data_IF_082664945493
#
_entry.id   IF_082664945493
#
_cell.length_a   1.000
_cell.length_b   1.000
_cell.length_c   1.000
_cell.angle_alpha   90.00
_cell.angle_beta   90.00
_cell.angle_gamma   90.00
#
_symmetry.space_group_name_H-M   'P 1'
#
loop_
_entity.id
_entity.type
_entity.pdbx_description
1 polymer ?
#
# COMPACT_ATOMS: atom_id res chain seq x y z
N UNK A 1 -41.41 61.54 -11.43
CA UNK A 1 -40.56 60.84 -12.48
C UNK A 1 -40.11 59.14 -11.28
N UNK A 2 -40.32 58.16 -12.17
CA UNK A 2 -40.23 56.88 -11.19
C UNK A 2 -40.91 56.29 -10.70
N UNK A 3 -41.97 55.55 -11.07
CA UNK A 3 -42.71 54.73 -11.64
C UNK A 3 -41.62 53.59 -11.23
N UNK A 4 -42.66 52.52 -11.60
CA UNK A 4 -42.09 50.61 -10.90
C UNK A 4 -41.46 50.59 -10.05
N UNK A 5 -41.82 48.82 -9.48
CA UNK A 5 -42.93 48.43 -9.46
C UNK A 5 -42.47 47.03 -9.09
N UNK A 6 -43.40 46.37 -8.26
CA UNK A 6 -43.45 44.66 -7.74
C UNK A 6 -43.71 43.66 -8.63
N UNK A 7 -42.63 42.59 -8.92
CA UNK A 7 -42.73 41.27 -9.42
C UNK A 7 -42.05 40.38 -8.98
N UNK A 8 -42.92 39.53 -8.34
CA UNK A 8 -41.98 37.74 -7.95
C UNK A 8 -42.63 36.80 -8.39
N UNK A 9 -42.36 35.92 -9.15
CA UNK A 9 -42.78 34.90 -9.36
C UNK A 9 -42.39 34.30 -10.87
N UNK A 10 -42.29 32.79 -10.65
CA UNK A 10 -41.83 32.25 -11.68
C UNK A 10 -40.20 31.98 -11.89
N UNK A 11 -39.73 31.23 -11.31
CA UNK A 11 -37.98 30.86 -12.14
C UNK A 11 -37.91 29.07 -11.05
N UNK A 12 -38.67 28.54 -11.23
CA UNK A 12 -39.12 26.97 -10.81
C UNK A 12 -39.43 26.19 -11.35
N UNK A 13 -39.42 26.43 -13.01
CA UNK A 13 -40.08 25.19 -13.42
C UNK A 13 -39.32 25.02 -14.86
N UNK A 14 -37.99 25.49 -14.96
CA UNK A 14 -37.28 25.14 -16.24
C UNK A 14 -35.70 24.36 -15.67
N UNK A 15 -36.00 23.37 -14.67
CA UNK A 15 -34.64 22.30 -13.88
C UNK A 15 -35.28 21.19 -13.96
N UNK A 16 -36.45 20.47 -15.59
CA UNK A 16 -36.49 19.49 -15.22
C UNK A 16 -36.66 18.75 -16.82
N UNK A 17 -36.68 19.61 -17.94
CA UNK A 17 -36.82 18.91 -18.94
C UNK A 17 -35.53 18.89 -19.81
N UNK A 18 -33.96 19.34 -19.41
CA UNK A 18 -32.96 18.95 -20.17
C UNK A 18 -32.23 17.57 -19.77
N UNK A 19 -32.92 16.97 -19.23
CA UNK A 19 -32.22 15.50 -18.79
C UNK A 19 -33.33 14.28 -19.71
N UNK A 20 -32.69 14.22 -21.21
CA UNK A 20 -32.86 12.94 -21.99
C UNK A 20 -31.74 12.98 -22.76
N UNK A 21 -31.14 14.09 -23.87
CA UNK A 21 -30.88 13.88 -24.99
C UNK A 21 -29.24 13.14 -25.20
N UNK A 22 -28.95 12.80 -24.16
CA UNK A 22 -27.51 11.75 -24.47
C UNK A 22 -27.05 10.43 -23.94
N UNK A 23 -28.25 9.47 -24.20
CA UNK A 23 -28.22 8.24 -23.87
C UNK A 23 -28.84 7.54 -25.43
N UNK A 24 -27.91 8.09 -26.35
CA UNK A 24 -27.59 7.02 -27.87
C UNK A 24 -26.45 7.30 -29.22
N UNK A 25 -25.50 6.81 -28.80
CA UNK A 25 -24.29 7.35 -30.11
C UNK A 25 -23.51 6.03 -29.86
N UNK A 26 -23.74 5.07 -29.80
CA UNK A 26 -22.62 3.41 -30.01
C UNK A 26 -23.24 2.98 -30.47
N UNK A 27 -22.43 2.22 -31.50
CA UNK A 27 -22.64 1.83 -33.26
C UNK A 27 -22.74 2.57 -34.13
N UNK A 28 -22.75 2.94 -35.29
CA UNK A 28 -22.03 1.40 -36.56
C UNK A 28 -21.22 2.06 -37.66
N UNK A 29 -20.12 1.72 -37.90
CA UNK A 29 -20.10 1.57 -39.46
C UNK A 29 -19.08 0.48 -39.40
N UNK A 30 -18.16 -0.26 -40.36
CA UNK A 30 -17.57 -1.28 -40.47
C UNK A 30 -17.36 -1.38 -42.37
N UNK A 31 -16.34 -2.12 -42.26
CA UNK A 31 -14.89 -2.46 -43.60
C UNK A 31 -14.91 -1.32 -44.97
N UNK A 32 -14.01 -1.12 -45.29
CA UNK A 32 -12.95 -2.62 -46.22
C UNK A 32 -11.54 -2.22 -46.08
N UNK A 33 -10.72 -2.63 -46.01
CA UNK A 33 -9.61 -4.20 -46.60
C UNK A 33 -9.63 -3.64 -48.17
N UNK A 34 -8.64 -4.25 -48.67
CA UNK A 34 -7.37 -4.82 -48.65
C UNK A 34 -6.56 -4.12 -49.44
N UNK A 35 -5.15 -4.35 -49.46
CA UNK A 35 -4.13 -5.44 -49.14
C UNK A 35 -2.84 -5.13 -49.22
N UNK A 36 -1.53 -5.76 -48.81
CA UNK A 36 -0.57 -6.55 -49.30
C UNK A 36 0.97 -5.42 -50.07
N UNK A 37 2.02 -5.98 -49.93
CA UNK A 37 2.57 -7.36 -49.23
C UNK A 37 4.15 -6.64 -49.75
N UNK A 38 5.06 -7.73 -48.62
CA UNK A 38 6.61 -8.13 -48.97
C UNK A 38 7.76 -7.74 -47.93
N UNK A 39 8.18 -8.15 -46.54
CA UNK A 39 8.41 -9.30 -46.53
C UNK A 39 10.11 -9.71 -46.87
N UNK A 40 10.90 -9.48 -45.71
CA UNK A 40 11.77 -10.84 -45.95
C UNK A 40 12.20 -11.05 -44.20
N UNK A 41 13.30 -11.83 -44.44
CA UNK A 41 13.59 -13.30 -43.15
C UNK A 41 14.81 -13.31 -42.64
N UNK A 42 15.32 -13.25 -41.87
CA UNK A 42 16.42 -13.89 -41.33
C UNK A 42 16.43 -14.82 -40.03
N UNK A 43 16.77 -15.57 -39.86
CA UNK A 43 16.39 -16.76 -38.60
C UNK A 43 18.29 -17.15 -38.45
N UNK A 44 18.45 -16.92 -36.73
CA UNK A 44 19.97 -17.67 -36.97
C UNK A 44 19.89 -17.28 -35.41
N UNK A 45 19.75 -18.91 -34.78
CA UNK A 45 20.02 -19.48 -33.44
C UNK A 45 21.32 -19.13 -32.75
N UNK A 46 21.41 -18.75 -31.52
CA UNK A 46 22.77 -18.72 -30.81
C UNK A 46 22.30 -19.04 -29.17
N UNK A 47 22.24 -20.41 -28.69
CA UNK A 47 22.53 -20.77 -27.28
C UNK A 47 24.03 -20.68 -26.91
N UNK A 48 24.01 -19.21 -25.73
CA UNK A 48 24.79 -19.31 -24.77
C UNK A 48 25.19 -19.56 -23.33
N UNK A 49 25.39 -20.64 -23.05
CA UNK A 49 25.17 -20.42 -21.03
C UNK A 49 25.29 -18.86 -20.85
N UNK A 50 24.54 -18.41 -19.67
CA UNK A 50 24.48 -17.72 -18.65
C UNK A 50 24.74 -18.44 -17.43
N UNK A 51 25.89 -18.36 -16.93
CA UNK A 51 26.83 -18.74 -15.44
C UNK A 51 25.37 -17.87 -14.37
N UNK A 52 25.46 -18.97 -13.37
CA UNK A 52 24.38 -18.35 -12.54
C UNK A 52 25.69 -17.61 -11.44
N UNK A 53 26.10 -17.02 -11.60
CA UNK A 53 26.62 -15.59 -10.51
C UNK A 53 26.23 -14.30 -10.94
N UNK A 54 26.82 -13.72 -9.94
CA UNK A 54 26.41 -11.99 -9.24
C UNK A 54 24.49 -11.82 -9.75
N UNK A 55 24.15 -12.03 -8.56
CA UNK A 55 22.57 -11.11 -8.38
C UNK A 55 22.73 -10.19 -7.04
N UNK A 56 24.40 -9.72 -7.07
CA UNK A 56 24.07 -8.05 -6.65
C UNK A 56 23.45 -7.75 -7.17
N UNK A 57 22.37 -7.43 -6.95
CA UNK A 57 21.17 -6.36 -7.47
C UNK A 57 21.23 -4.84 -6.73
N UNK A 58 21.29 -3.79 -7.47
CA UNK A 58 22.00 -2.21 -6.73
C UNK A 58 20.37 -2.40 -5.50
N UNK A 59 21.17 -2.42 -4.22
CA UNK A 59 20.35 -1.57 -2.80
C UNK A 59 20.33 -0.17 -3.18
N UNK A 60 19.10 0.47 -4.17
CA UNK A 60 18.88 1.42 -4.80
C UNK A 60 19.29 2.83 -3.39
N UNK A 61 20.78 3.42 -2.85
CA UNK A 61 21.39 4.07 -1.95
C UNK A 61 19.87 4.48 -1.66
N UNK A 62 19.41 3.88 -0.34
CA UNK A 62 18.85 4.60 0.41
C UNK A 62 19.21 5.65 1.63
N UNK A 63 18.73 7.05 1.17
CA UNK A 63 19.85 8.19 1.48
C UNK A 63 19.38 8.94 2.91
N UNK A 64 19.78 7.66 3.84
CA UNK A 64 19.23 7.73 5.09
C UNK A 64 18.66 8.74 5.91
N UNK A 65 17.39 8.70 5.09
CA UNK A 65 15.94 9.41 5.60
C UNK A 65 14.92 8.61 5.33
N UNK A 66 14.01 8.48 6.15
CA UNK A 66 12.72 7.18 5.80
C UNK A 66 11.95 7.59 4.89
N UNK A 67 10.69 7.30 4.78
CA UNK A 67 10.27 5.65 6.29
C UNK A 67 10.89 4.88 6.04
N UNK A 68 10.95 4.34 7.18
CA UNK A 68 11.43 2.89 7.31
C UNK A 68 10.49 1.60 7.23
N UNK A 69 11.37 1.02 7.19
CA UNK A 69 10.78 -0.59 7.37
C UNK A 69 10.61 -0.96 8.48
N UNK A 70 9.02 -1.51 9.08
CA UNK A 70 8.94 -2.24 10.30
C UNK A 70 10.05 -3.28 10.90
N UNK A 71 10.62 -3.98 10.48
CA UNK A 71 11.64 -4.90 10.14
C UNK A 71 13.25 -4.46 9.95
N UNK A 72 13.53 -2.97 9.54
CA UNK A 72 14.60 -2.53 9.70
C UNK A 72 15.34 -2.08 11.28
N UNK A 73 16.71 -2.55 11.30
CA UNK A 73 16.71 -2.65 12.81
C UNK A 73 17.85 -1.08 13.52
N UNK A 74 17.42 -0.27 12.62
CA UNK A 74 17.83 0.92 12.79
C UNK A 74 16.45 2.17 12.25
N UNK A 75 15.32 1.34 12.35
CA UNK A 75 14.11 2.36 13.03
C UNK A 75 14.25 2.98 13.78
N UNK A 76 13.50 3.81 14.11
CA UNK A 76 13.08 4.33 15.22
C UNK A 76 11.61 3.29 16.14
N UNK A 77 12.10 3.68 17.42
CA UNK A 77 10.72 3.20 18.51
C UNK A 77 9.79 4.01 17.96
N UNK A 78 8.78 2.82 17.93
CA UNK A 78 6.81 3.26 17.41
C UNK A 78 6.35 3.03 18.90
N UNK A 79 6.86 2.61 19.56
CA UNK A 79 5.51 2.33 21.16
C UNK A 79 4.61 3.63 21.27
N UNK A 80 5.08 5.08 21.09
CA UNK A 80 4.38 6.29 21.35
C UNK A 80 3.80 6.50 20.30
N UNK A 81 3.81 5.92 18.97
CA UNK A 81 2.90 6.04 17.81
C UNK A 81 1.67 6.03 17.67
N UNK A 82 1.01 6.82 16.57
CA UNK A 82 -0.38 5.94 15.89
C UNK A 82 -0.11 5.04 15.83
N UNK A 83 -0.69 3.81 15.61
CA UNK A 83 -0.89 2.77 14.53
C UNK A 83 -2.24 2.53 13.34
N UNK A 84 -2.02 2.65 12.22
CA UNK A 84 -3.75 2.67 11.24
C UNK A 84 -3.50 1.30 10.77
N UNK A 85 -1.94 0.20 10.76
CA UNK A 85 -1.60 -0.60 10.34
C UNK A 85 -0.56 -0.80 9.16
N UNK A 86 -0.95 -0.55 7.85
CA UNK A 86 0.16 -0.33 7.19
C UNK A 86 1.28 0.98 7.26
N UNK A 87 1.21 1.64 8.45
CA UNK A 87 1.54 2.77 8.97
C UNK A 87 1.71 2.98 10.60
N UNK A 88 2.45 3.33 11.08
CA UNK A 88 3.24 4.05 12.25
C UNK A 88 3.40 5.19 12.09
N UNK A 89 2.39 6.30 12.90
CA UNK A 89 2.30 7.60 12.48
C UNK A 89 2.87 8.52 14.20
N UNK A 90 3.96 9.06 13.87
CA UNK A 90 5.07 9.99 15.17
C UNK A 90 3.31 11.00 15.03
N UNK A 91 3.76 11.38 16.57
CA UNK A 91 3.01 12.59 17.37
C UNK A 91 3.17 14.00 16.76
N UNK A 92 2.57 14.51 15.43
CA UNK A 92 3.03 15.74 14.93
C UNK A 92 2.11 17.05 15.57
N UNK A 93 2.84 17.76 16.56
CA UNK A 93 2.07 18.78 17.50
C UNK A 93 1.21 19.76 15.92
N UNK A 94 -0.33 19.54 16.54
CA UNK A 94 -1.08 20.77 15.90
C UNK A 94 -0.96 20.44 13.99
N UNK A 95 -1.09 19.13 13.97
CA UNK A 95 -1.66 18.54 13.05
C UNK A 95 -3.21 17.97 13.27
N UNK A 96 -3.47 17.32 12.19
CA UNK A 96 -5.51 16.77 12.06
C UNK A 96 -5.12 15.41 10.94
N UNK A 97 -5.23 14.66 12.08
CA UNK A 97 -5.51 13.35 10.83
C UNK A 97 -6.98 13.23 10.55
N UNK A 98 -6.93 12.81 9.09
CA UNK A 98 -8.33 12.27 8.51
C UNK A 98 -8.18 10.66 7.40
N UNK A 99 -8.87 9.81 7.89
CA UNK A 99 -8.74 8.53 7.02
C UNK A 99 -9.68 8.53 5.66
N UNK A 100 -8.75 8.08 4.99
CA UNK A 100 -9.64 7.29 3.55
C UNK A 100 -10.82 6.47 3.41
N UNK A 101 -11.19 6.36 4.34
CA UNK A 101 -12.13 5.03 4.06
C UNK A 101 -13.26 4.60 2.69
N UNK A 102 -12.95 3.43 2.20
CA UNK A 102 -14.09 2.91 1.23
C UNK A 102 -15.04 3.21 1.95
N UNK A 103 -16.19 3.64 1.20
CA UNK A 103 -17.43 4.13 1.81
C UNK A 103 -18.69 2.61 1.34
N UNK A 104 -18.36 1.43 0.95
CA UNK A 104 -18.94 0.51 0.92
C UNK A 104 -18.35 -0.68 1.37
N UNK A 105 -16.84 -0.86 1.82
CA UNK A 105 -16.26 -2.03 2.63
C UNK A 105 -15.93 -1.57 3.78
N UNK A 106 -15.70 -0.59 4.46
CA UNK A 106 -14.99 -0.04 5.17
C UNK A 106 -14.15 0.40 5.29
N UNK A 107 -12.86 -0.57 4.26
CA UNK A 107 -11.29 -0.35 4.53
C UNK A 107 -10.76 1.39 4.16
N UNK A 108 -9.48 1.33 4.93
CA UNK A 108 -8.79 2.54 5.08
C UNK A 108 -7.74 2.70 3.71
N UNK A 109 -7.78 3.33 3.14
CA UNK A 109 -7.31 3.53 1.39
C UNK A 109 -6.26 4.24 1.58
N UNK A 110 -6.06 4.86 2.97
CA UNK A 110 -5.26 5.76 3.08
C UNK A 110 -5.18 6.96 4.32
N UNK A 111 -4.47 7.61 4.90
CA UNK A 111 -4.07 8.60 5.71
C UNK A 111 -4.19 10.01 5.06
N UNK A 112 -4.61 10.86 5.40
CA UNK A 112 -4.17 12.42 5.08
C UNK A 112 -4.45 13.46 6.56
N UNK A 113 -2.54 13.55 6.43
CA UNK A 113 -2.44 14.82 8.06
C UNK A 113 -2.10 15.99 6.88
N UNK A 114 -2.68 16.84 7.88
CA UNK A 114 -2.80 18.21 7.39
C UNK A 114 -2.20 19.01 8.64
N UNK A 115 -1.34 20.13 8.46
CA UNK A 115 -0.33 19.93 9.04
C UNK A 115 -0.50 22.08 8.59
N UNK A 116 -1.39 23.02 9.51
CA UNK A 116 -1.52 24.62 9.31
C UNK A 116 -2.11 24.65 8.14
N UNK A 117 -1.38 25.34 7.37
CA UNK A 117 -2.36 25.42 5.08
C UNK A 117 -2.20 23.91 4.61
N UNK A 118 -1.06 23.42 4.60
CA UNK A 118 -1.15 22.21 3.95
C UNK A 118 -0.87 21.04 4.41
N UNK A 119 -1.22 19.73 3.75
CA UNK A 119 -1.29 18.22 3.94
C UNK A 119 -0.64 17.32 2.96
N UNK A 120 -0.67 16.57 3.63
CA UNK A 120 0.34 15.19 3.12
C UNK A 120 -0.73 13.96 3.29
N UNK A 121 -1.24 13.34 2.29
CA UNK A 121 -1.47 12.35 1.92
C UNK A 121 -0.52 11.28 1.73
N UNK A 122 -1.09 9.71 2.45
CA UNK A 122 -0.22 9.31 2.80
C UNK A 122 -1.30 7.64 2.09
N UNK A 123 -0.26 6.85 1.06
CA UNK A 123 -0.95 5.93 0.40
C UNK A 123 0.01 4.98 0.25
N UNK A 124 -0.05 3.79 1.24
CA UNK A 124 1.25 2.91 0.74
C UNK A 124 0.89 1.29 0.43
N UNK A 125 1.44 1.00 -0.86
CA UNK A 125 1.21 -0.11 -2.01
C UNK A 125 2.48 -1.00 -1.71
N UNK A 126 1.57 -2.49 -2.04
CA UNK A 126 2.73 -3.40 -1.92
C UNK A 126 4.01 -3.47 -3.09
N UNK A 127 4.84 -3.64 -3.14
CA UNK A 127 5.93 -3.64 -4.56
C UNK A 127 6.58 -5.05 -4.07
N UNK A 128 7.45 -4.89 -5.88
CA UNK A 128 7.57 -6.83 -6.17
C UNK A 128 8.91 -6.97 -4.79
N UNK A 129 9.63 -8.20 -4.96
CA UNK A 129 10.81 -8.44 -4.46
C UNK A 129 11.97 -7.79 -4.72
N UNK A 130 12.12 -7.53 -6.26
CA UNK A 130 13.06 -7.48 -6.95
C UNK A 130 13.41 -6.55 -7.56
N UNK A 131 12.63 -5.25 -7.35
CA UNK A 131 12.45 -3.98 -8.18
C UNK A 131 11.49 -2.72 -7.47
N UNK A 132 11.71 -1.92 -7.39
CA UNK A 132 11.27 -0.48 -7.18
C UNK A 132 10.16 -0.26 -7.54
N UNK A 133 9.01 -0.14 -7.34
CA UNK A 133 7.54 0.60 -7.66
C UNK A 133 7.17 1.93 -7.97
N UNK A 134 7.81 3.24 -7.26
CA UNK A 134 8.01 4.17 -7.81
C UNK A 134 8.02 4.62 -9.14
N UNK A 135 9.21 3.90 -9.74
CA UNK A 135 9.30 4.39 -11.46
C UNK A 135 8.76 3.99 -11.92
N UNK A 136 8.00 2.68 -11.70
CA UNK A 136 6.75 2.84 -12.79
C UNK A 136 5.48 3.87 -12.68
N UNK A 137 5.37 3.88 -11.45
CA UNK A 137 4.20 4.68 -10.72
C UNK A 137 4.41 6.27 -11.31
N UNK A 138 5.92 6.75 -11.44
CA UNK A 138 6.15 7.54 -11.71
C UNK A 138 5.93 8.05 -13.15
N UNK A 139 6.69 6.95 -13.91
CA UNK A 139 6.23 7.14 -15.86
C UNK A 139 4.79 6.97 -16.05
N UNK A 140 3.78 6.26 -15.16
CA UNK A 140 2.38 6.46 -15.35
C UNK A 140 1.57 7.63 -15.24
N UNK A 141 2.10 8.24 -14.08
CA UNK A 141 1.69 9.68 -13.42
C UNK A 141 2.16 10.97 -14.97
N UNK A 142 3.36 10.31 -15.37
CA UNK A 142 3.85 11.36 -16.21
C UNK A 142 3.39 11.46 -17.33
N UNK A 143 3.09 10.40 -18.17
CA UNK A 143 1.98 9.57 -19.01
C UNK A 143 0.93 10.11 -18.95
N UNK A 144 -0.01 10.32 -17.61
CA UNK A 144 -1.45 10.61 -17.59
C UNK A 144 -1.72 11.74 -17.34
N UNK A 145 -0.20 12.91 -17.16
CA UNK A 145 -0.38 13.96 -17.00
C UNK A 145 0.24 15.19 -18.05
N UNK A 146 0.13 15.03 -18.92
CA UNK A 146 1.10 16.25 -19.72
C UNK A 146 1.85 17.78 -19.46
N UNK A 147 1.10 17.76 -18.05
CA UNK A 147 1.08 19.05 -16.82
C UNK A 147 2.18 18.99 -16.23
N UNK A 148 2.29 17.73 -15.76
CA UNK A 148 3.44 17.31 -14.66
C UNK A 148 4.80 17.45 -15.12
N UNK A 149 5.33 17.56 -13.85
CA UNK A 149 7.33 17.69 -14.26
C UNK A 149 8.04 16.80 -13.52
N UNK A 150 8.90 16.38 -13.46
CA UNK A 150 9.56 15.43 -13.05
C UNK A 150 10.81 16.81 -12.07
N UNK A 151 11.19 16.51 -10.71
CA UNK A 151 11.97 17.56 -10.24
C UNK A 151 12.81 16.30 -9.14
N UNK A 152 14.31 16.83 -8.91
CA UNK A 152 14.91 16.26 -7.59
C UNK A 152 14.34 16.61 -6.26
N UNK A 153 14.55 16.05 -5.36
CA UNK A 153 14.32 16.20 -4.36
C UNK A 153 14.46 15.63 -2.87
N UNK A 154 14.43 15.53 -1.91
CA UNK A 154 14.80 14.87 -0.61
C UNK A 154 14.34 13.85 -1.24
N UNK A 155 13.49 12.70 -1.60
CA UNK A 155 13.54 11.24 -1.54
C UNK A 155 13.90 11.13 -3.25
N UNK A 156 14.79 11.50 -3.76
CA UNK A 156 14.99 11.18 -5.04
C UNK A 156 14.15 11.87 -6.12
N UNK A 157 13.75 11.16 -7.00
CA UNK A 157 12.89 11.76 -8.17
C UNK A 157 11.38 11.75 -7.33
N UNK A 158 11.20 13.31 -7.77
CA UNK A 158 9.32 13.74 -6.86
C UNK A 158 8.69 14.38 -8.56
N UNK A 159 7.93 14.41 -8.38
CA UNK A 159 6.95 15.09 -10.05
C UNK A 159 6.00 15.97 -8.94
N UNK A 160 6.40 17.17 -9.66
CA UNK A 160 5.20 18.77 -9.39
C UNK A 160 3.92 18.38 -10.33
N UNK A 161 2.89 18.40 -9.97
CA UNK A 161 1.90 17.89 -10.52
C UNK A 161 0.71 19.23 -10.34
N UNK A 162 0.23 19.80 -11.66
CA UNK A 162 -1.13 20.64 -11.07
C UNK A 162 -2.37 20.13 -11.56
N UNK A 163 -3.12 20.15 -10.01
CA UNK A 163 -4.48 19.47 -10.16
C UNK A 163 -5.88 20.39 -10.30
N UNK A 164 -6.50 20.44 -10.82
CA UNK A 164 -7.82 21.03 -10.71
C UNK A 164 -9.20 20.56 -9.73
N UNK A 165 -8.97 21.55 -8.83
CA UNK A 165 -10.02 21.62 -7.87
C UNK A 165 -10.80 22.47 -7.91
N UNK A 166 -12.08 22.24 -7.90
CA UNK A 166 -13.69 23.28 -7.59
C UNK A 166 -12.90 24.70 -8.95
N UNK A 167 -12.77 24.46 -9.65
CA UNK A 167 -12.24 25.20 -10.70
C UNK A 167 -10.64 25.90 -10.95
N UNK A 168 -10.31 26.08 -9.92
CA UNK A 168 -9.24 26.25 -9.70
C UNK A 168 -7.80 25.28 -9.73
N UNK A 169 -6.39 25.35 -10.32
CA UNK A 169 -5.50 24.58 -10.42
C UNK A 169 -4.53 24.75 -9.37
N UNK A 170 -4.48 24.01 -8.44
CA UNK A 170 -3.80 23.83 -7.29
C UNK A 170 -2.49 22.83 -8.20
N UNK A 171 -1.41 23.37 -7.10
CA UNK A 171 0.30 22.36 -7.46
C UNK A 171 0.22 21.43 -6.24
N UNK A 172 0.47 20.01 -6.90
CA UNK A 172 0.50 19.19 -5.72
C UNK A 172 2.25 18.71 -6.20
N UNK A 173 2.93 18.39 -5.02
CA UNK A 173 3.80 17.24 -5.27
C UNK A 173 3.77 15.62 -4.76
N UNK A 174 4.41 15.18 -5.49
CA UNK A 174 3.86 13.43 -5.60
C UNK A 174 5.40 13.13 -4.96
N UNK A 175 5.81 12.46 -3.87
CA UNK A 175 6.84 11.85 -3.81
C UNK A 175 6.28 10.16 -3.77
N UNK A 176 6.88 9.15 -4.59
CA UNK A 176 6.90 7.96 -4.02
C UNK A 176 8.48 7.00 -3.54
N UNK A 177 8.01 6.57 -2.65
CA UNK A 177 9.48 5.87 -1.90
C UNK A 177 9.80 4.41 -1.61
N UNK A 178 10.24 3.34 -2.45
CA UNK A 178 10.52 1.92 -2.68
C UNK A 178 11.37 1.53 -1.17
N UNK A 179 10.73 0.22 -0.42
CA UNK A 179 11.52 -0.60 0.45
C UNK A 179 10.99 -1.76 0.69
N UNK A 180 11.16 -2.73 1.16
CA UNK A 180 11.08 -4.05 1.20
C UNK A 180 9.99 -4.55 1.45
N UNK A 181 9.29 -5.05 -0.05
CA UNK A 181 8.14 -5.05 -0.80
C UNK A 181 6.66 -4.39 -0.26
N UNK A 182 7.66 -2.74 -0.45
CA UNK A 182 6.45 -1.53 -0.14
C UNK A 182 7.07 -0.74 -0.91
N UNK A 183 6.12 0.03 -0.85
CA UNK A 183 6.16 1.57 -1.53
C UNK A 183 4.82 2.35 -1.41
N UNK A 184 5.71 3.43 -0.26
CA UNK A 184 5.07 4.75 0.15
C UNK A 184 4.45 5.74 -0.56
N UNK A 185 3.75 6.42 -1.02
CA UNK A 185 3.54 7.23 -2.18
C UNK A 185 2.73 8.58 -1.05
N UNK A 186 3.47 9.75 -0.75
CA UNK A 186 3.23 10.75 -0.53
C UNK A 186 2.57 12.17 -0.96
N UNK A 187 1.84 12.35 -0.94
CA UNK A 187 1.07 13.68 -2.16
C UNK A 187 0.65 14.33 -1.10
N UNK A 188 1.65 15.28 -1.09
CA UNK A 188 1.17 17.08 -0.40
C UNK A 188 0.93 18.37 -1.15
N UNK A 189 0.36 19.10 -0.26
CA UNK A 189 -0.62 19.97 -0.94
C UNK A 189 -0.32 21.20 -0.23
N UNK A 190 -0.47 22.39 -1.04
CA UNK A 190 -0.83 23.54 -0.02
C UNK A 190 0.74 24.21 0.00
N UNK A 191 0.98 24.96 0.64
CA UNK A 191 2.63 25.49 0.83
C UNK A 191 3.80 24.43 0.50
N UNK A 192 3.71 23.43 1.54
CA UNK A 192 3.95 21.97 1.05
C UNK A 192 4.95 21.25 0.46
N UNK A 193 3.87 21.56 -1.17
CA UNK A 193 3.89 21.40 -2.66
C UNK A 193 4.80 22.13 -3.02
N UNK A 194 5.50 23.59 -2.30
CA UNK A 194 6.24 24.07 -3.24
C UNK A 194 7.76 24.61 -2.34
N UNK A 195 7.37 24.61 -1.05
CA UNK A 195 8.83 24.95 -0.21
C UNK A 195 8.24 25.69 0.83
N UNK A 196 9.60 26.00 1.89
CA UNK A 196 9.38 26.68 3.23
C UNK A 196 9.05 25.96 4.11
N UNK A 197 8.60 26.10 5.52
CA UNK A 197 8.61 25.73 6.61
C UNK A 197 7.66 24.63 6.93
N UNK A 198 6.20 24.49 6.35
CA UNK A 198 5.39 23.84 6.08
C UNK A 198 5.94 22.68 4.97
N UNK A 199 6.46 22.60 3.85
CA UNK A 199 7.49 21.63 3.75
C UNK A 199 8.08 20.88 4.27
N UNK A 200 9.28 21.71 4.87
CA UNK A 200 10.29 21.03 5.68
C UNK A 200 9.75 20.61 7.03
N UNK A 201 8.96 20.55 7.91
CA UNK A 201 7.92 20.13 8.41
C UNK A 201 7.52 18.81 8.24
N UNK A 202 6.80 18.86 6.69
CA UNK A 202 5.79 17.55 6.67
C UNK A 202 7.37 16.37 5.74
N UNK A 203 7.97 16.76 5.47
CA UNK A 203 9.02 16.54 4.97
C UNK A 203 9.60 15.51 6.25
N UNK A 204 9.84 15.95 7.11
CA UNK A 204 10.54 14.89 8.05
C UNK A 204 9.51 14.07 8.71
N UNK A 205 8.63 14.75 8.83
CA UNK A 205 7.01 13.50 9.21
C UNK A 205 7.12 12.52 8.17
N UNK A 206 6.92 12.68 6.92
CA UNK A 206 7.41 11.54 5.87
C UNK A 206 8.69 10.59 6.06
N UNK A 207 9.94 11.19 6.74
CA UNK A 207 10.78 10.39 6.76
C UNK A 207 10.93 9.95 8.59
N UNK A 208 10.25 10.45 9.28
CA UNK A 208 9.87 9.61 10.24
C UNK A 208 9.01 8.51 10.83
N UNK A 209 8.12 8.22 9.21
CA UNK A 209 7.26 7.32 9.05
C UNK A 209 7.74 5.48 9.25
N UNK A 210 7.80 4.36 10.37
CA UNK A 210 7.31 3.56 9.80
C UNK A 210 6.02 2.69 8.92
N UNK A 211 6.50 1.78 8.04
CA UNK A 211 5.55 1.02 7.64
C UNK A 211 5.74 -0.25 7.60
N UNK A 212 4.60 -0.82 8.24
CA UNK A 212 4.28 -1.89 8.60
C UNK A 212 3.81 -3.01 7.56
N UNK A 213 4.83 -3.59 6.43
CA UNK A 213 3.88 -4.21 5.33
C UNK A 213 3.76 -5.30 5.49
N UNK A 214 3.75 -6.17 7.14
CA UNK A 214 3.17 -7.45 7.44
C UNK A 214 3.94 -8.58 6.59
N UNK A 215 3.59 -9.72 6.96
CA UNK A 215 3.63 -10.72 5.57
C UNK A 215 2.78 -11.59 5.29
N UNK A 216 1.30 -10.83 4.84
CA UNK A 216 0.33 -11.21 4.24
C UNK A 216 0.63 -11.18 2.26
N UNK A 217 0.46 -12.03 1.56
CA UNK A 217 0.68 -12.05 0.22
C UNK A 217 -0.17 -10.82 -0.26
N UNK A 218 0.11 -9.97 -0.99
CA UNK A 218 -0.84 -9.00 -1.38
C UNK A 218 0.07 -8.73 -3.27
N UNK A 219 -0.50 -8.76 -3.44
CA UNK A 219 -0.05 -8.55 -5.75
C UNK A 219 0.38 -7.33 -5.89
N UNK A 220 1.37 -7.31 -6.24
CA UNK A 220 2.47 -5.39 -6.63
C UNK A 220 1.48 -4.35 -6.68
N UNK A 221 1.35 -2.77 -6.38
CA UNK A 221 0.33 -2.09 -6.64
C UNK A 221 -0.96 -2.27 -5.97
N UNK A 222 -1.26 -3.65 -5.22
CA UNK A 222 -1.86 -3.36 -4.44
C UNK A 222 -2.12 -2.47 -2.94
N UNK A 223 -3.03 -1.99 -1.98
CA UNK A 223 -2.50 -1.21 -1.19
C UNK A 223 -2.64 -2.44 0.03
N UNK A 224 -1.62 -1.66 1.06
CA UNK A 224 -1.39 -2.75 2.01
C UNK A 224 -2.24 -2.39 3.07
N UNK A 225 -3.28 -3.25 3.61
CA UNK A 225 -4.20 -3.51 4.62
C UNK A 225 -3.92 -2.12 5.87
N UNK A 226 -4.79 -1.90 6.03
CA UNK A 226 -4.66 -0.48 7.02
C UNK A 226 -6.61 0.08 8.10
N UNK A 227 -6.55 0.50 9.16
CA UNK A 227 -7.38 -0.07 9.87
C UNK A 227 -7.76 1.56 10.76
N UNK A 228 -8.88 1.09 11.66
CA UNK A 228 -8.59 2.78 12.40
C UNK A 228 -7.50 2.95 13.42
N UNK A 229 -7.37 4.08 13.98
CA UNK A 229 -6.37 4.40 15.00
C UNK A 229 -6.25 3.55 15.94
N UNK A 230 -5.48 2.86 16.17
CA UNK A 230 -5.06 2.35 17.95
C UNK A 230 -3.77 2.94 18.30
N UNK A 231 -4.50 3.68 19.64
CA UNK A 231 -3.44 4.21 19.80
C UNK A 231 -2.08 3.42 21.21
N UNK A 232 -1.23 4.28 21.58
CA UNK A 232 -0.21 3.56 22.19
C UNK A 232 -0.86 2.74 23.33
N UNK A 233 -1.76 3.24 24.47
CA UNK A 233 -2.31 2.45 25.18
C UNK A 233 -3.33 1.66 25.02
N UNK A 234 -3.83 1.41 23.71
CA UNK A 234 -4.50 0.49 23.49
C UNK A 234 -3.92 -0.85 22.96
N UNK A 235 -2.62 -0.58 22.15
CA UNK A 235 -1.82 -1.56 21.74
C UNK A 235 -1.09 -2.04 22.79
N UNK A 236 -0.87 -1.28 24.21
CA UNK A 236 -0.01 -2.26 25.12
C UNK A 236 -1.25 -2.73 26.07
N UNK A 237 -2.03 -2.20 26.57
CA UNK A 237 -3.65 -3.00 26.72
C UNK A 237 -3.64 -4.45 26.07
N UNK A 238 -3.71 -4.48 24.70
CA UNK A 238 -4.03 -5.84 23.89
C UNK A 238 -2.48 -6.52 23.28
N UNK A 239 -1.38 -6.26 24.16
CA UNK A 239 -0.28 -6.90 24.34
C UNK A 239 -0.41 -7.69 25.31
N UNK A 240 -0.79 -6.99 26.77
CA UNK A 240 -0.85 -7.26 28.24
C UNK A 240 -1.70 -8.43 28.33
N UNK A 241 -2.97 -7.89 26.90
CA UNK A 241 -4.29 -9.11 27.19
C UNK A 241 -4.00 -10.52 26.45
N UNK A 242 -2.84 -10.15 25.72
CA UNK A 242 -2.37 -11.36 24.89
C UNK A 242 -1.02 -12.35 25.57
N UNK A 243 -0.54 -12.00 26.36
CA UNK A 243 0.65 -12.61 26.72
C UNK A 243 0.07 -13.61 28.25
N UNK A 244 -0.76 -12.77 29.04
CA UNK A 244 -1.36 -13.61 29.87
C UNK A 244 -2.84 -14.50 29.68
N UNK A 245 -2.92 -14.08 28.10
CA UNK A 245 -3.60 -15.92 27.76
C UNK A 245 -2.74 -16.93 27.26
N UNK A 246 -1.56 -16.54 26.75
CA UNK A 246 -1.00 -17.50 26.66
C UNK A 246 -0.39 -18.25 27.83
N UNK A 247 -0.44 -17.51 29.35
CA UNK A 247 0.56 -18.79 30.16
C UNK A 247 -0.96 -19.07 31.19
N UNK A 248 -1.89 -18.92 30.64
CA UNK A 248 -3.56 -19.66 31.00
C UNK A 248 -3.54 -20.60 30.43
N UNK A 249 -3.46 -20.49 29.01
CA UNK A 249 -3.07 -22.14 28.07
C UNK A 249 -2.46 -22.94 28.11
N UNK A 250 -0.62 -22.09 28.94
CA UNK A 250 0.06 -23.19 29.35
C UNK A 250 -0.38 -24.13 30.53
N UNK A 251 -1.43 -24.06 31.20
CA UNK A 251 -2.43 -24.82 32.07
C UNK A 251 -2.58 -26.12 31.54
N UNK A 252 -2.23 -27.36 30.90
CA UNK A 252 -3.37 -28.54 30.38
C UNK A 252 -3.64 -29.17 31.53
N UNK A 253 -5.04 -29.15 31.62
CA UNK A 253 -5.71 -29.75 32.20
C UNK A 253 -5.49 -31.29 32.79
N UNK A 254 -4.82 -31.55 33.61
CA UNK A 254 -4.62 -33.28 34.32
C UNK A 254 -3.11 -33.18 33.91
N UNK A 255 -1.98 -32.36 34.28
CA UNK A 255 -0.74 -32.99 34.31
C UNK A 255 -0.60 -33.65 35.86
N UNK A 256 0.28 -34.77 35.85
CA UNK A 256 -0.07 -35.57 37.09
C UNK A 256 1.20 -34.98 37.70
N UNK A 257 1.00 -34.51 39.17
CA UNK A 257 1.86 -34.31 40.09
C UNK A 257 2.08 -35.77 40.67
N UNK A 258 3.53 -35.95 40.46
CA UNK A 258 4.50 -37.17 41.22
C UNK A 258 5.71 -37.78 40.74
N UNK A 259 6.23 -38.20 40.82
CA UNK A 259 7.26 -38.87 39.98
C UNK A 259 7.12 -40.00 39.71
N UNK A 260 7.52 -40.47 37.90
CA UNK A 260 6.92 -41.72 37.88
C UNK A 260 7.39 -43.00 38.17
N UNK A 261 6.58 -43.55 38.99
CA UNK A 261 6.43 -45.25 39.47
C UNK A 261 6.73 -45.88 38.37
N UNK A 262 7.62 -46.84 38.02
CA UNK A 262 8.02 -47.34 36.49
C UNK A 262 7.29 -48.46 36.55
N UNK A 263 6.10 -49.30 36.16
CA UNK A 263 5.04 -49.92 35.51
C UNK A 263 4.59 -49.97 35.28
N UNK A 264 4.68 -49.56 33.92
CA UNK A 264 3.52 -49.83 32.60
C UNK A 264 3.87 -50.93 31.93
N UNK A 265 3.41 -52.04 32.37
CA UNK A 265 3.30 -53.02 31.80
C UNK A 265 2.35 -53.53 30.19
N UNK A 266 3.58 -53.41 29.02
CA UNK A 266 2.86 -52.96 27.61
C UNK A 266 2.75 -54.33 26.90
N UNK A 267 1.08 -54.86 27.37
CA UNK A 267 0.70 -55.77 26.74
C UNK A 267 0.81 -56.14 25.21
N UNK A 268 1.75 -56.32 23.96
CA UNK A 268 2.03 -56.21 22.86
C UNK A 268 1.34 -57.30 22.18
N UNK A 269 0.05 -56.78 22.24
CA UNK A 269 -0.78 -58.21 20.95
C UNK A 269 -0.39 -58.55 19.92
N UNK A 270 1.09 -59.44 19.47
CA UNK A 270 1.35 -59.95 18.07
C UNK A 270 0.26 -60.72 17.18
N UNK A 271 -0.81 -60.45 17.03
CA UNK A 271 -1.63 -60.96 16.00
C UNK A 271 -1.02 -60.90 14.87
N UNK A 272 -0.06 -60.85 14.37
CA UNK A 272 0.63 -61.06 12.76
C UNK A 272 1.05 -62.45 12.43
N UNK A 273 0.02 -63.21 12.27
CA UNK A 273 0.41 -64.67 11.36
C UNK A 273 1.64 -64.88 10.97
N UNK A 274 3.03 -64.91 10.69
CA UNK A 274 3.84 -65.64 9.70
C UNK A 274 3.09 -66.70 8.77
N UNK A 275 2.86 -66.83 7.69
CA UNK A 275 2.59 -67.63 6.65
C UNK A 275 3.61 -68.53 6.07
N UNK A 276 3.79 -69.33 5.92
CA UNK A 276 4.93 -70.46 5.55
C UNK A 276 5.52 -70.26 4.81
N UNK A 277 7.28 -69.94 4.99
CA UNK A 277 8.17 -69.83 3.59
C UNK A 277 7.91 -71.19 2.85
N UNK A 278 7.48 -71.10 1.58
CA UNK A 278 8.03 -72.32 0.58
C UNK A 278 9.72 -71.57 0.03
N UNK A 279 10.77 -72.12 0.11
CA UNK A 279 11.85 -72.13 -0.14
C UNK A 279 11.72 -72.85 -1.30
N UNK A 280 11.66 -72.42 -2.74
CA UNK A 280 13.28 -73.07 -3.40
C UNK A 280 13.12 -74.63 -4.04
N UNK A 281 12.86 -74.93 -5.20
CA UNK A 281 13.66 -75.63 -5.99
C UNK A 281 13.47 -75.80 -7.78
N UNK A 282 14.66 -75.62 -8.45
CA UNK A 282 15.03 -76.04 -9.59
C UNK A 282 14.19 -75.64 -10.92
#
# INVERSE_FOLDING_TARGET
MGLFGFGRKRAKTQAEEDIKDQEDKSKELDKSKDAEESTEQSDLTSETDRDETAAEQDEAEQSGQGPWDSMDPEAPDTDEYLDIGALMLPFLQGSELRLKANSQTGDVLGATITYKSSSLELEPFAAPKSLGLWDEVRADLLKANPSCKEVDGVFGKELTLPVKVKGKNLLTRVVGIDGPRWMLRGIFSGPAAKGGKEKDVLDGYLADLVVVRGDEPLAPRDLVPMHAPITPNQRRGEAEDSESKDDESAQIPGKPEGPFDSDQQTEVKTTLSRGPMFSEVR
#
